data_IF_901220203409
#
_entry.id   IF_901220203409
#
_cell.length_a   1.000
_cell.length_b   1.000
_cell.length_c   1.000
_cell.angle_alpha   90.00
_cell.angle_beta   90.00
_cell.angle_gamma   90.00
#
_symmetry.space_group_name_H-M   'P 1'
#
loop_
_entity.id
_entity.type
_entity.pdbx_description
1 polymer ?
#
# COMPACT_ATOMS: atom_id res chain seq x y z
N UNK A 1 -15.09 15.71 39.06
CA UNK A 1 -14.43 14.54 38.15
C UNK A 1 -14.37 14.99 36.35
N UNK A 2 -13.09 14.97 36.13
CA UNK A 2 -13.11 15.10 35.04
C UNK A 2 -12.46 13.72 34.28
N UNK A 3 -14.14 13.19 33.30
CA UNK A 3 -13.86 12.33 32.71
C UNK A 3 -13.33 12.60 31.27
N UNK A 4 -11.77 12.22 31.46
CA UNK A 4 -11.12 11.91 30.25
C UNK A 4 -10.77 11.15 29.71
N UNK A 5 -11.93 10.82 28.97
CA UNK A 5 -12.13 9.84 28.01
C UNK A 5 -11.42 10.16 26.55
N UNK A 6 -9.94 9.70 26.88
CA UNK A 6 -8.76 9.56 26.02
C UNK A 6 -9.28 9.10 24.40
N UNK A 7 -9.47 10.08 24.02
CA UNK A 7 -10.29 9.90 22.38
C UNK A 7 -9.20 8.55 22.11
N UNK A 8 -9.46 7.32 21.83
CA UNK A 8 -8.68 6.16 21.31
C UNK A 8 -8.43 6.72 19.80
N UNK A 9 -7.31 7.65 19.42
CA UNK A 9 -7.10 7.62 18.06
C UNK A 9 -7.03 5.84 16.44
N UNK A 10 -7.76 6.24 16.17
CA UNK A 10 -7.81 4.88 15.20
C UNK A 10 -7.29 5.22 13.99
N UNK A 11 -6.39 4.30 13.26
CA UNK A 11 -5.69 4.76 12.58
C UNK A 11 -6.04 3.68 11.01
N UNK A 12 -5.87 3.96 9.84
CA UNK A 12 -5.80 3.21 8.56
C UNK A 12 -4.95 3.40 7.92
N UNK A 13 -4.72 2.93 7.03
CA UNK A 13 -2.89 2.38 6.43
C UNK A 13 -3.46 2.07 4.82
N UNK A 14 -3.07 2.93 3.73
CA UNK A 14 -3.01 2.95 2.40
C UNK A 14 -1.70 2.06 2.02
N UNK A 15 -1.80 1.22 1.80
CA UNK A 15 -0.59 0.43 1.20
C UNK A 15 -0.47 0.55 -0.13
N UNK A 16 0.37 1.47 -0.16
CA UNK A 16 0.65 1.46 -2.14
C UNK A 16 1.79 0.31 -2.19
N UNK A 17 1.66 -0.45 -3.33
CA UNK A 17 2.25 -1.78 -3.65
C UNK A 17 3.23 -1.38 -4.84
N UNK A 18 2.10 -1.82 -6.24
CA UNK A 18 2.25 -0.95 -7.48
C UNK A 18 1.75 -0.10 -8.25
N UNK A 19 0.72 0.31 -7.55
CA UNK A 19 -0.13 1.42 -8.24
C UNK A 19 0.74 2.83 -7.74
N UNK A 20 1.25 3.27 -7.85
CA UNK A 20 2.05 4.48 -7.42
C UNK A 20 1.53 5.91 -7.77
N UNK A 21 0.14 5.92 -8.24
CA UNK A 21 -0.87 6.99 -8.26
C UNK A 21 -1.34 7.53 -7.45
N UNK A 22 -2.02 8.93 -7.43
CA UNK A 22 -2.51 9.44 -6.88
C UNK A 22 -4.09 9.86 -7.58
N UNK A 23 -4.13 9.50 -8.69
CA UNK A 23 -5.73 9.29 -9.69
C UNK A 23 -5.99 8.13 -10.08
N UNK A 24 -7.27 7.92 -10.32
CA UNK A 24 -7.65 6.18 -11.02
C UNK A 24 -6.93 5.44 -9.78
N UNK A 25 -7.42 5.37 -8.42
CA UNK A 25 -6.68 4.61 -7.17
C UNK A 25 -8.18 4.30 -6.49
N UNK A 26 -8.50 3.20 -6.41
CA UNK A 26 -10.16 3.41 -5.93
C UNK A 26 -9.31 2.89 -4.23
N UNK A 27 -8.66 2.37 -3.95
CA UNK A 27 -7.88 1.82 -2.51
C UNK A 27 -7.48 3.70 -1.95
N UNK A 28 -6.99 4.05 -2.57
CA UNK A 28 -6.21 5.55 -2.23
C UNK A 28 -7.74 6.65 -1.71
N UNK A 29 -8.48 6.40 -2.56
CA UNK A 29 -9.83 6.91 -3.11
C UNK A 29 -10.25 6.23 -0.99
N UNK A 30 -11.05 4.96 -1.31
CA UNK A 30 -11.30 4.92 -0.35
C UNK A 30 -10.82 5.00 1.06
N UNK A 31 -9.34 4.82 1.14
CA UNK A 31 -8.71 4.99 2.32
C UNK A 31 -8.37 6.35 2.61
N UNK A 32 -8.96 7.72 1.97
CA UNK A 32 -8.84 8.91 2.42
C UNK A 32 -10.30 9.21 2.99
N UNK A 33 -11.40 8.92 3.58
CA UNK A 33 -12.48 8.68 3.39
C UNK A 33 -12.44 8.84 5.10
N UNK A 34 -10.96 7.98 5.53
CA UNK A 34 -11.06 7.80 7.28
C UNK A 34 -10.07 9.21 8.12
N UNK A 35 -10.71 9.34 8.70
CA UNK A 35 -9.82 10.54 9.64
C UNK A 35 -8.33 10.27 9.94
N UNK A 36 -7.45 9.55 9.90
CA UNK A 36 -5.93 9.48 10.05
C UNK A 36 -5.47 7.96 9.60
N UNK A 37 -5.11 8.48 8.58
CA UNK A 37 -4.30 7.66 6.97
C UNK A 37 -3.09 7.71 7.30
N UNK A 38 -2.44 6.62 7.26
CA UNK A 38 -0.91 6.54 6.94
C UNK A 38 -0.29 5.85 5.80
N UNK A 39 -0.21 7.09 4.93
CA UNK A 39 -0.01 6.33 2.97
C UNK A 39 2.04 5.58 3.59
N UNK A 40 1.70 4.35 3.55
CA UNK A 40 3.17 3.64 3.38
C UNK A 40 3.61 2.55 1.82
N UNK A 41 4.86 2.66 2.01
CA UNK A 41 5.45 2.21 0.83
C UNK A 41 6.20 0.88 1.68
N UNK A 42 6.00 0.03 1.45
CA UNK A 42 7.39 -1.04 2.35
C UNK A 42 8.00 -2.10 0.39
N UNK A 43 9.87 -1.50 0.87
CA UNK A 43 10.80 -1.87 0.16
C UNK A 43 10.80 -3.57 0.60
N UNK A 44 10.10 -4.61 0.65
CA UNK A 44 10.50 -5.75 1.32
C UNK A 44 12.08 -6.79 0.81
N UNK A 45 12.59 -6.41 1.84
CA UNK A 45 13.96 -7.16 1.64
C UNK A 45 13.68 -8.56 1.46
N UNK A 46 13.01 -9.44 1.55
CA UNK A 46 13.00 -10.95 0.57
C UNK A 46 12.79 -10.42 -0.94
N UNK A 47 11.73 -9.55 -1.50
CA UNK A 47 11.83 -9.03 -2.65
C UNK A 47 12.80 -8.72 -3.31
N UNK A 48 13.84 -8.30 -2.98
CA UNK A 48 14.87 -7.59 -3.26
C UNK A 48 16.06 -8.54 -3.58
N UNK A 49 15.93 -10.00 -2.69
CA UNK A 49 17.06 -11.03 -3.20
C UNK A 49 16.64 -11.95 -4.13
N UNK A 50 15.39 -11.86 -5.10
CA UNK A 50 14.99 -12.31 -5.95
C UNK A 50 15.60 -12.13 -7.17
N UNK A 51 15.86 -13.23 -7.94
CA UNK A 51 16.38 -13.27 -9.03
C UNK A 51 15.81 -12.11 -10.44
N UNK A 52 14.78 -11.87 -10.11
CA UNK A 52 14.00 -11.54 -10.77
C UNK A 52 14.13 -9.49 -10.94
N UNK A 53 14.53 -9.57 -9.68
CA UNK A 53 14.75 -7.91 -8.81
C UNK A 53 16.11 -7.48 -9.72
N UNK A 54 15.95 -6.20 -10.54
CA UNK A 54 17.62 -6.14 -11.86
C UNK A 54 17.15 -4.14 -11.14
N UNK A 55 18.23 -3.64 -11.14
CA UNK A 55 19.30 -2.25 -10.56
C UNK A 55 17.99 -1.39 -11.82
N UNK A 56 17.22 -1.72 -12.73
CA UNK A 56 16.76 -0.98 -13.75
C UNK A 56 15.13 -0.83 -12.88
N UNK A 57 14.49 -1.95 -12.43
CA UNK A 57 13.42 -1.92 -11.72
C UNK A 57 13.41 -1.16 -10.44
N UNK A 58 14.66 -0.82 -10.05
CA UNK A 58 14.58 -0.52 -8.34
C UNK A 58 15.00 1.15 -9.20
N UNK A 59 15.58 1.58 -10.18
CA UNK A 59 16.16 3.04 -10.41
C UNK A 59 14.51 3.41 -10.46
N UNK A 60 13.95 2.61 -11.39
CA UNK A 60 12.51 2.56 -12.52
C UNK A 60 11.17 3.31 -10.64
N UNK A 61 11.51 2.11 -9.54
CA UNK A 61 10.61 2.14 -8.83
C UNK A 61 10.91 3.44 -8.01
N UNK A 62 12.28 3.73 -7.55
CA UNK A 62 12.42 5.34 -7.03
C UNK A 62 12.08 6.28 -7.61
N UNK A 63 12.23 6.60 -8.82
CA UNK A 63 11.74 7.35 -9.42
C UNK A 63 10.46 7.72 -8.88
N UNK A 64 9.17 6.55 -9.57
CA UNK A 64 8.06 6.37 -9.54
C UNK A 64 7.71 6.41 -7.78
N UNK A 65 8.44 6.22 -6.58
CA UNK A 65 8.00 6.87 -5.29
C UNK A 65 8.46 8.28 -5.30
N UNK A 66 9.61 9.11 -5.90
CA UNK A 66 9.47 10.33 -5.69
C UNK A 66 8.47 10.96 -6.24
N UNK A 67 8.21 10.45 -7.38
CA UNK A 67 6.70 11.16 -8.21
C UNK A 67 5.73 10.99 -7.74
N UNK A 68 5.09 9.99 -6.95
CA UNK A 68 4.41 9.75 -5.83
C UNK A 68 4.18 10.41 -4.71
N UNK A 69 5.40 10.97 -4.31
CA UNK A 69 5.58 11.58 -3.03
C UNK A 69 5.07 12.91 -3.15
N UNK A 70 5.95 13.81 -4.18
CA UNK A 70 5.35 14.99 -4.92
C UNK A 70 3.92 15.07 -4.77
N UNK A 71 3.55 14.08 -5.44
CA UNK A 71 1.48 14.07 -5.70
C UNK A 71 1.53 14.11 -4.28
N UNK A 72 1.63 12.91 -3.03
CA UNK A 72 1.01 13.25 -2.05
C UNK A 72 1.16 14.21 -1.25
N UNK A 73 1.92 15.00 -1.45
CA UNK A 73 2.15 16.64 -0.70
C UNK A 73 1.55 17.54 -1.46
N UNK A 74 1.13 17.13 -2.44
CA UNK A 74 0.04 18.56 -3.16
C UNK A 74 -1.62 17.85 -2.61
N UNK A 75 -1.69 16.56 -1.76
CA UNK A 75 -3.07 16.65 -1.02
C UNK A 75 -3.04 16.57 0.57
N UNK A 76 -1.31 17.29 0.46
CA UNK A 76 -1.40 17.38 2.00
C UNK A 76 -0.63 16.12 3.03
N UNK A 77 -0.18 15.10 1.96
CA UNK A 77 -0.05 13.98 3.02
C UNK A 77 1.51 13.73 2.75
N UNK A 78 2.56 12.83 2.78
CA UNK A 78 3.46 12.22 2.42
C UNK A 78 3.83 10.62 2.71
N UNK A 79 4.34 9.88 1.69
CA UNK A 79 4.56 8.95 1.87
C UNK A 79 5.62 8.45 2.96
N UNK A 80 5.01 7.71 3.95
CA UNK A 80 5.82 6.67 4.77
C UNK A 80 6.88 5.71 4.17
N UNK A 81 8.29 5.68 4.52
CA UNK A 81 8.74 4.72 3.49
C UNK A 81 9.33 3.68 4.10
N UNK A 82 9.27 2.61 4.37
CA UNK A 82 9.72 1.47 5.00
C UNK A 82 10.76 0.54 4.21
N UNK A 83 11.49 0.05 4.97
CA UNK A 83 12.55 -1.19 4.58
C UNK A 83 12.62 -2.21 5.38
N UNK A 84 12.58 -3.20 4.68
CA UNK A 84 12.41 -4.87 5.72
C UNK A 84 11.66 -5.96 5.29
N UNK A 85 11.36 -6.75 6.14
CA UNK A 85 10.31 -7.75 5.54
C UNK A 85 8.79 -7.32 5.88
N UNK A 86 7.99 -7.24 4.94
CA UNK A 86 6.87 -6.48 4.77
C UNK A 86 5.96 -7.00 6.64
N UNK A 87 6.02 -8.52 6.30
CA UNK A 87 5.27 -9.18 7.86
C UNK A 87 6.34 -8.04 9.33
N UNK A 88 6.99 -7.82 9.28
CA UNK A 88 7.55 -7.63 10.36
C UNK A 88 7.58 -5.89 10.38
N UNK A 89 7.17 -5.24 9.24
CA UNK A 89 7.41 -3.75 8.73
C UNK A 89 5.35 -3.52 10.10
N UNK A 90 4.93 -4.44 9.33
CA UNK A 90 3.22 -3.99 9.53
C UNK A 90 3.10 -4.92 11.04
N UNK A 91 3.81 -5.56 11.91
CA UNK A 91 4.24 -6.31 13.21
C UNK A 91 4.18 -4.49 13.90
N UNK A 92 5.71 -4.52 14.14
CA UNK A 92 5.92 -2.94 14.11
C UNK A 92 4.87 -1.86 14.04
N UNK A 93 4.10 -1.59 12.93
CA UNK A 93 2.92 -0.63 12.96
C UNK A 93 2.03 -0.76 13.73
N UNK A 94 0.95 -2.61 13.78
CA UNK A 94 0.45 -2.67 14.88
C UNK A 94 0.70 -2.11 16.51
N UNK A 95 1.97 -2.81 16.67
CA UNK A 95 2.77 -1.99 18.30
C UNK A 95 2.56 -0.30 18.14
N UNK A 96 2.87 0.48 17.79
CA UNK A 96 2.88 1.83 17.57
C UNK A 96 1.04 2.52 17.01
N UNK A 97 0.46 1.86 16.24
CA UNK A 97 -0.68 2.86 15.92
C UNK A 97 -2.16 1.52 16.19
N UNK A 98 -3.29 2.06 16.60
CA UNK A 98 -4.62 1.27 16.46
C UNK A 98 -4.76 1.55 15.03
N UNK A 99 -4.83 0.32 14.17
CA UNK A 99 -4.81 0.38 12.75
C UNK A 99 -6.00 -0.65 13.05
N UNK A 100 -6.90 -0.03 11.96
CA UNK A 100 -8.37 -0.90 12.00
C UNK A 100 -8.28 -1.02 10.36
N UNK A 101 -8.18 -0.35 9.58
CA UNK A 101 -8.20 -1.14 8.00
C UNK A 101 -7.11 -0.74 7.46
N UNK A 102 -6.87 -1.27 6.55
CA UNK A 102 -5.59 -1.77 5.40
C UNK A 102 -6.44 -2.02 4.23
N UNK A 103 -5.86 -0.55 3.62
CA UNK A 103 -6.41 -0.66 1.95
C UNK A 103 -5.35 -0.54 1.00
N UNK A 104 -5.83 -1.19 -0.08
CA UNK A 104 -4.49 -1.71 -0.97
C UNK A 104 -5.00 -2.05 -2.19
N UNK A 105 -4.58 -2.06 -3.35
CA UNK A 105 -4.54 -2.67 -4.72
C UNK A 105 -4.77 -4.36 -4.68
N UNK A 106 -5.19 -4.81 -5.56
CA UNK A 106 -4.72 -6.60 -5.44
C UNK A 106 -3.26 -6.23 -6.41
N UNK A 107 -2.50 -7.19 -6.31
CA UNK A 107 -0.75 -7.86 -6.82
C UNK A 107 -1.36 -8.89 -7.89
N UNK A 108 -1.56 -9.13 -8.72
CA UNK A 108 -0.93 -10.15 -9.81
C UNK A 108 0.37 -10.49 -9.69
N UNK A 109 1.17 -11.23 -9.53
CA UNK A 109 2.47 -11.36 -9.85
C UNK A 109 3.10 -12.53 -9.69
N UNK A 110 4.10 -12.52 -8.60
CA UNK A 110 4.72 -13.96 -8.81
C UNK A 110 4.18 -14.77 -7.54
N UNK A 111 4.68 -15.76 -7.22
CA UNK A 111 4.39 -16.49 -5.92
C UNK A 111 4.44 -16.41 -4.53
N UNK A 112 6.10 -15.07 -4.59
CA UNK A 112 6.44 -14.55 -3.87
C UNK A 112 5.18 -13.78 -2.88
N UNK A 113 4.51 -12.82 -3.90
CA UNK A 113 3.17 -11.98 -3.38
C UNK A 113 2.03 -12.94 -3.35
N UNK A 114 2.11 -14.31 -3.77
CA UNK A 114 0.68 -14.78 -3.22
C UNK A 114 1.07 -15.39 -1.95
N UNK A 115 1.95 -15.92 -1.62
CA UNK A 115 2.96 -16.20 -0.24
C UNK A 115 2.85 -15.50 0.51
N UNK A 116 3.07 -14.17 0.09
CA UNK A 116 2.80 -12.73 1.24
C UNK A 116 1.28 -12.46 1.91
N UNK A 117 0.82 -12.31 0.91
CA UNK A 117 -0.59 -11.96 1.00
C UNK A 117 -1.27 -13.03 1.92
N UNK A 118 -0.85 -14.10 1.53
CA UNK A 118 -1.52 -15.36 2.97
C UNK A 118 -1.37 -14.98 3.97
N UNK A 119 0.75 -15.07 4.26
CA UNK A 119 0.56 -14.82 5.78
C UNK A 119 0.17 -13.45 6.42
N UNK A 120 0.33 -12.16 5.51
CA UNK A 120 -0.72 -11.10 6.01
C UNK A 120 -1.78 -11.13 6.32
N UNK A 121 -2.14 -11.86 5.66
CA UNK A 121 -3.89 -12.46 5.87
C UNK A 121 -4.31 -12.31 7.31
N UNK A 122 -3.37 -13.94 7.55
CA UNK A 122 -3.59 -14.20 9.10
C UNK A 122 -3.00 -13.45 10.36
N UNK A 123 -1.54 -12.49 9.77
CA UNK A 123 -1.42 -11.63 10.50
C UNK A 123 -2.62 -10.37 10.78
N UNK A 124 -3.31 -10.00 9.84
CA UNK A 124 -4.30 -8.88 9.83
C UNK A 124 -5.42 -9.45 10.81
N UNK A 125 -5.82 -10.82 10.26
CA UNK A 125 -7.09 -11.62 11.26
C UNK A 125 -6.68 -11.85 12.67
N UNK A 126 -5.53 -11.59 12.86
CA UNK A 126 -5.05 -12.04 14.40
C UNK A 126 -5.09 -11.00 15.30
N UNK A 127 -4.86 -9.30 14.32
CA UNK A 127 -4.73 -8.33 14.92
C UNK A 127 -6.37 -7.75 15.25
N UNK A 128 -7.21 -8.46 14.58
CA UNK A 128 -8.08 -7.60 14.19
C UNK A 128 -8.42 -6.61 13.26
N UNK A 129 -7.50 -6.40 12.43
CA UNK A 129 -7.29 -5.20 11.52
C UNK A 129 -8.28 -6.31 9.98
N UNK A 130 -8.98 -5.18 9.49
CA UNK A 130 -9.97 -5.67 8.25
C UNK A 130 -8.90 -4.94 7.20
N UNK A 131 -9.05 -5.97 5.79
CA UNK A 131 -7.22 -5.60 5.03
C UNK A 131 -8.36 -5.75 3.65
N UNK A 132 -8.81 -4.51 3.31
CA UNK A 132 -9.55 -4.11 1.88
C UNK A 132 -8.62 -3.81 0.51
N UNK A 133 -8.95 -4.93 -0.15
CA UNK A 133 -8.07 -5.13 -1.51
C UNK A 133 -9.19 -4.58 -2.63
N UNK A 134 -9.11 -3.44 -3.57
CA UNK A 134 -9.69 -3.38 -4.38
C UNK A 134 -9.02 -3.76 -6.01
N UNK A 135 -9.83 -4.00 -6.88
CA UNK A 135 -9.07 -4.41 -8.14
C UNK A 135 -8.61 -3.19 -8.98
N UNK A 136 -7.57 -3.50 -9.35
CA UNK A 136 -6.59 -2.57 -10.07
C UNK A 136 -6.76 -3.17 -11.99
N UNK A 137 -6.94 -4.06 -12.22
CA UNK A 137 -6.89 -4.95 -13.75
C UNK A 137 -8.06 -5.48 -14.36
N UNK A 138 -9.07 -5.37 -13.38
CA UNK A 138 -10.32 -6.11 -14.06
C UNK A 138 -10.12 -7.80 -13.76
N UNK A 139 -9.44 -7.95 -13.58
CA UNK A 139 -9.20 -9.15 -13.59
C UNK A 139 -9.72 -9.94 -12.15
N UNK A 140 -10.44 -10.61 -12.07
CA UNK A 140 -10.82 -11.35 -10.69
C UNK A 140 -10.04 -13.07 -10.82
N UNK A 141 -9.85 -12.90 -9.10
CA UNK A 141 -8.58 -14.28 -9.32
C UNK A 141 -9.29 -15.14 -8.59
N UNK A 142 -10.63 -14.87 -7.91
CA UNK A 142 -11.62 -16.04 -7.68
C UNK A 142 -12.51 -16.20 -8.49
N UNK A 143 -13.03 -17.21 -9.07
CA UNK A 143 -14.13 -17.71 -9.77
C UNK A 143 -14.32 -17.33 -11.02
N UNK A 144 -13.23 -17.44 -12.31
CA UNK A 144 -12.84 -16.45 -13.18
C UNK A 144 -13.63 -17.60 -14.17
N UNK A 145 -14.71 -17.90 -14.84
CA UNK A 145 -15.27 -18.36 -15.58
C UNK A 145 -14.63 -17.39 -16.76
N UNK A 146 -13.99 -18.74 -17.37
CA UNK A 146 -13.79 -18.41 -19.10
C UNK A 146 -14.66 -17.64 -19.85
N UNK A 147 -15.62 -17.98 -19.84
CA UNK A 147 -17.01 -17.48 -20.94
C UNK A 147 -16.96 -15.93 -20.34
N UNK A 148 -16.89 -15.51 -19.04
CA UNK A 148 -17.14 -14.31 -18.65
C UNK A 148 -15.70 -13.18 -19.01
N UNK A 149 -15.17 -13.69 -18.79
CA UNK A 149 -13.64 -12.51 -18.89
C UNK A 149 -14.09 -11.46 -19.61
N UNK A 150 -14.62 -11.29 -20.81
CA UNK A 150 -14.44 -10.16 -22.00
C UNK A 150 -15.56 -9.00 -21.30
N UNK A 151 -16.87 -10.02 -20.63
CA UNK A 151 -17.81 -9.00 -20.09
C UNK A 151 -17.23 -8.29 -19.00
N UNK A 152 -16.91 -8.82 -17.67
CA UNK A 152 -16.04 -8.67 -17.34
C UNK A 152 -15.22 -7.53 -16.83
N UNK A 153 -14.27 -7.48 -18.22
CA UNK A 153 -13.26 -6.70 -18.67
C UNK A 153 -14.16 -5.33 -19.76
N UNK A 154 -14.94 -5.23 -19.62
CA UNK A 154 -15.67 -4.43 -20.47
C UNK A 154 -16.49 -3.22 -19.37
N UNK A 155 -16.56 -3.93 -18.74
CA UNK A 155 -17.51 -3.61 -17.26
C UNK A 155 -16.69 -2.84 -16.43
N UNK A 156 -15.32 -3.68 -16.10
CA UNK A 156 -14.32 -2.27 -15.44
C UNK A 156 -13.40 -1.56 -16.34
N UNK A 157 -13.69 -1.78 -17.45
CA UNK A 157 -13.09 -0.57 -18.52
C UNK A 157 -13.46 0.50 -19.00
N UNK A 158 -15.23 0.46 -18.71
CA UNK A 158 -16.09 1.67 -18.85
C UNK A 158 -16.59 1.60 -17.49
N UNK A 159 -16.01 1.53 -16.52
CA UNK A 159 -16.36 2.12 -15.09
C UNK A 159 -15.61 3.25 -14.62
N UNK A 160 -16.16 4.44 -13.92
CA UNK A 160 -15.77 5.74 -13.65
C UNK A 160 -14.43 5.60 -12.84
N UNK A 161 -13.61 6.12 -13.54
CA UNK A 161 -12.15 6.61 -12.84
C UNK A 161 -12.41 7.25 -11.23
N UNK A 162 -11.88 6.70 -10.82
CA UNK A 162 -11.39 7.14 -9.04
C UNK A 162 -10.87 8.91 -9.45
N UNK A 163 -11.67 10.02 -9.02
CA UNK A 163 -11.12 11.31 -8.70
C UNK A 163 -9.76 11.48 -7.51
N UNK A 164 -8.96 12.53 -7.72
CA UNK A 164 -7.99 12.67 -7.00
C UNK A 164 -8.77 12.96 -5.31
N UNK A 165 -8.13 11.99 -4.45
CA UNK A 165 -8.94 12.81 -3.02
C UNK A 165 -8.96 13.84 -2.62
N UNK A 166 -10.21 14.44 -1.95
CA UNK A 166 -10.25 15.66 -1.33
C UNK A 166 -10.53 15.82 -0.04
N UNK A 167 -9.66 16.81 0.46
CA UNK A 167 -9.79 16.54 2.03
C UNK A 167 -9.52 15.02 3.10
N UNK A 168 -8.47 14.25 2.30
CA UNK A 168 -7.83 13.36 3.16
C UNK A 168 -6.57 13.92 4.49
N UNK A 169 -6.84 13.33 5.31
CA UNK A 169 -5.89 13.79 6.56
C UNK A 169 -4.97 12.50 6.37
N UNK A 170 -3.85 12.89 6.07
CA UNK A 170 -2.47 11.73 5.92
C UNK A 170 -2.00 11.96 7.27
N UNK A 171 -1.53 10.95 7.66
CA UNK A 171 -0.53 10.94 8.79
C UNK A 171 0.82 10.70 8.72
N UNK A 172 1.84 11.19 9.09
CA UNK A 172 3.56 10.94 9.04
C UNK A 172 3.91 9.96 10.09
N UNK A 173 4.53 9.36 10.10
CA UNK A 173 5.02 8.12 11.16
C UNK A 173 6.63 8.69 10.97
N UNK A 174 6.60 9.68 12.64
CA UNK A 174 8.06 10.03 12.63
C UNK A 174 9.17 9.06 12.49
N UNK A 175 8.73 7.63 12.90
CA UNK A 175 10.09 6.82 12.67
C UNK A 175 10.47 6.09 11.12
N UNK A 176 9.46 6.55 10.20
CA UNK A 176 9.59 6.24 8.85
C UNK A 176 11.36 6.51 8.85
N UNK A 177 11.49 5.76 7.86
CA UNK A 177 12.94 6.29 7.04
C UNK A 177 12.52 7.21 6.08
N UNK A 178 12.38 8.65 6.05
CA UNK A 178 11.78 9.39 5.57
C UNK A 178 13.27 9.70 4.23
N UNK A 179 14.18 9.23 4.26
CA UNK A 179 15.66 9.25 3.52
C UNK A 179 14.91 8.12 2.30
N UNK A 180 14.07 8.62 1.31
CA UNK A 180 14.32 8.23 0.01
C UNK A 180 15.94 7.60 -0.18
N UNK A 181 15.71 6.37 -0.83
CA UNK A 181 16.94 5.65 -0.87
C UNK A 181 17.56 6.81 -2.08
N UNK A 182 18.66 7.11 -1.61
CA UNK A 182 19.82 7.91 -1.85
C UNK A 182 20.51 6.38 -2.93
N UNK A 183 20.50 6.77 -4.20
CA UNK A 183 20.68 5.64 -5.27
C UNK A 183 21.11 3.84 -4.50
N UNK A 184 20.61 3.93 -4.30
CA UNK A 184 21.08 2.56 -4.26
C UNK A 184 21.89 1.64 -5.13
N UNK A 185 23.03 2.07 -4.68
CA UNK A 185 24.24 1.41 -5.74
C UNK A 185 24.49 0.00 -5.25
N UNK A 186 23.58 -0.80 -5.83
CA UNK A 186 23.82 -2.27 -5.64
C UNK A 186 24.98 -3.14 -6.56
N UNK A 187 26.31 -2.27 -6.44
CA UNK A 187 27.50 -2.61 -6.11
C UNK A 187 28.45 -2.57 -5.07
N UNK A 188 27.30 -2.41 -3.66
CA UNK A 188 27.73 -2.62 -2.37
C UNK A 188 26.96 -4.19 -1.47
N UNK A 189 26.69 -4.60 -2.31
CA UNK A 189 26.14 -5.95 -1.75
C UNK A 189 25.95 -7.21 -2.59
N UNK A 190 27.07 -7.17 -3.02
CA UNK A 190 27.94 -8.81 -3.78
C UNK A 190 29.05 -8.97 -3.20
#
# INVERSE_FOLDING_TARGET
MFNNKFLIMHFSIMWFRYDLRIYDNEALYESSKFSNCLPIFILDSDYLKLPTTSDFHLNFLNDSLENLNINLKKLNGKLNYYHGKTFDVFKMLFERYKIKKIFSNQVFKDLFHIQLDKNLNVLFKSANVEWIQTNQFGIQLNNMIRGEWSANWRKFSNSKTFGQPVNANYELDSSCSNKFIKKLSFAQQR
#
